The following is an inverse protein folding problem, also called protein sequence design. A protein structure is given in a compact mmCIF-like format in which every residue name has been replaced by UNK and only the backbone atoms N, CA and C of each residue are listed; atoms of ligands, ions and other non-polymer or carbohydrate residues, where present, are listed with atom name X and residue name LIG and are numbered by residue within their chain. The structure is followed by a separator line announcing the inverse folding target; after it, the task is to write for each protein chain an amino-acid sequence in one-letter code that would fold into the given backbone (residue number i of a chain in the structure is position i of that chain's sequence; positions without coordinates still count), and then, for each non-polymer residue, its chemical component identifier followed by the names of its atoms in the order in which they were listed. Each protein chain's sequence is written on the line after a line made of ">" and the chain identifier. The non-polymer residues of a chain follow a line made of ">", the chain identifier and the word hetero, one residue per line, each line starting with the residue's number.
data_IF_522111797215
#
_entry.id   IF_522111797215
#
_cell.length_a   1.000
_cell.length_b   1.000
_cell.length_c   1.000
_cell.angle_alpha   90.00
_cell.angle_beta   90.00
_cell.angle_gamma   90.00
#
_symmetry.space_group_name_H-M   'P 1'
#
loop_
_entity.id
_entity.type
_entity.pdbx_description
1 polymer ?
#
# COMPACT_ATOMS: atom_id res chain seq x y z
N UNK A 1 -25.46 -1.06 -29.31
CA UNK A 1 -24.68 -1.22 -28.12
C UNK A 1 -23.42 -1.73 -28.48
N UNK A 2 -22.39 -0.09 -28.19
CA UNK A 2 -20.96 -0.56 -28.01
C UNK A 2 -21.03 -1.96 -27.35
N UNK A 3 -19.80 -2.64 -27.16
CA UNK A 3 -19.37 -3.65 -26.17
C UNK A 3 -18.49 -3.40 -25.45
N UNK A 4 -18.71 -3.26 -24.07
CA UNK A 4 -18.00 -2.32 -23.34
C UNK A 4 -16.29 -3.54 -22.97
N UNK A 5 -15.16 -2.48 -22.88
CA UNK A 5 -13.83 -3.18 -22.59
C UNK A 5 -13.93 -4.20 -22.30
N UNK A 6 -13.10 -5.37 -22.20
CA UNK A 6 -13.16 -6.50 -21.33
C UNK A 6 -11.79 -6.76 -20.44
N UNK A 7 -11.64 -5.10 -20.20
CA UNK A 7 -10.60 -4.98 -19.48
C UNK A 7 -10.72 -3.24 -18.62
N UNK A 8 -10.37 -3.57 -17.62
CA UNK A 8 -10.29 -1.81 -16.76
C UNK A 8 -10.01 -1.04 -17.19
N UNK A 9 -10.87 0.45 -17.01
CA UNK A 9 -9.89 1.68 -17.42
C UNK A 9 -8.77 1.59 -16.64
N UNK A 10 -8.00 2.61 -17.56
CA UNK A 10 -6.59 2.27 -16.72
C UNK A 10 -6.08 3.25 -15.35
N UNK A 11 -7.86 4.36 -14.88
CA UNK A 11 -7.31 4.78 -14.02
C UNK A 11 -8.03 4.00 -12.59
N UNK A 12 -8.72 2.91 -13.05
CA UNK A 12 -9.41 1.82 -12.03
C UNK A 12 -7.97 0.38 -11.96
N UNK A 13 -7.08 0.27 -13.09
CA UNK A 13 -6.56 -0.39 -12.73
C UNK A 13 -4.91 0.16 -11.60
N UNK A 14 -4.79 1.43 -11.66
CA UNK A 14 -4.31 1.94 -10.63
C UNK A 14 -4.52 2.00 -9.52
N UNK A 15 -6.51 2.62 -9.36
CA UNK A 15 -6.91 2.80 -8.06
C UNK A 15 -6.74 1.27 -7.30
N UNK A 16 -6.91 0.25 -7.98
CA UNK A 16 -6.61 -1.10 -7.76
C UNK A 16 -5.50 -1.46 -7.28
N UNK A 17 -4.39 -1.13 -8.02
CA UNK A 17 -2.67 -0.77 -7.20
C UNK A 17 -2.77 -0.39 -6.03
N UNK A 18 -2.72 0.74 -5.95
CA UNK A 18 -3.14 1.28 -4.37
C UNK A 18 -3.62 0.94 -3.69
N UNK A 19 -5.09 0.45 -3.64
CA UNK A 19 -5.82 -0.45 -2.64
C UNK A 19 -5.02 -1.93 -2.44
N UNK A 20 -4.80 -2.67 -3.37
CA UNK A 20 -4.07 -3.79 -3.06
C UNK A 20 -2.54 -3.80 -2.36
N UNK A 21 -1.89 -2.50 -2.98
CA UNK A 21 -0.64 -2.42 -1.99
C UNK A 21 -0.70 -1.82 -1.00
N UNK A 22 -1.67 -0.75 -0.49
CA UNK A 22 -1.93 -0.63 1.07
C UNK A 22 -2.38 -1.93 1.56
N UNK A 23 -3.71 -2.42 1.27
CA UNK A 23 -4.08 -3.72 1.96
C UNK A 23 -3.03 -4.55 2.77
N UNK A 24 -2.20 -5.28 1.45
CA UNK A 24 -1.22 -6.26 1.64
C UNK A 24 -0.20 -5.50 2.53
N UNK A 25 0.46 -4.71 2.12
CA UNK A 25 1.09 -4.11 3.56
C UNK A 25 0.56 -3.85 4.98
N UNK A 26 -0.34 -3.30 5.09
CA UNK A 26 -0.97 -3.46 6.33
C UNK A 26 -1.79 -4.79 6.85
N UNK A 27 -1.94 -5.78 6.22
CA UNK A 27 -2.30 -7.23 6.47
C UNK A 27 -1.06 -7.72 7.14
N UNK A 28 0.24 -7.92 6.18
CA UNK A 28 1.53 -8.40 6.90
C UNK A 28 1.64 -7.30 8.42
N UNK A 29 1.87 -6.39 8.48
CA UNK A 29 2.07 -5.97 9.69
C UNK A 29 0.91 -6.32 10.90
N UNK A 30 -0.39 -6.85 10.56
CA UNK A 30 -1.17 -6.62 11.49
C UNK A 30 -1.11 -8.48 11.88
N UNK A 31 -0.66 -9.09 11.07
CA UNK A 31 -0.21 -10.58 11.71
C UNK A 31 1.13 -10.64 11.95
N UNK A 32 2.06 -10.01 12.11
CA UNK A 32 3.09 -9.80 12.50
C UNK A 32 3.14 -9.54 13.70
N UNK A 33 1.99 -8.58 14.02
CA UNK A 33 2.08 -7.73 15.57
C UNK A 33 0.99 -8.41 16.79
N UNK A 34 0.26 -9.62 15.77
CA UNK A 34 -1.24 -10.01 16.36
C UNK A 34 -0.50 -10.81 17.62
N UNK A 35 0.70 -11.53 18.01
CA UNK A 35 1.21 -12.36 19.15
C UNK A 35 1.46 -11.33 20.53
N UNK A 36 1.62 -10.37 19.72
CA UNK A 36 2.30 -9.23 20.89
C UNK A 36 1.08 -8.04 21.67
N UNK A 37 -0.05 -8.72 21.01
CA UNK A 37 -1.45 -7.72 21.41
C UNK A 37 -1.75 -8.77 22.58
N UNK A 38 -1.44 -7.82 23.82
CA UNK A 38 -1.89 -8.71 25.07
C UNK A 38 -2.86 -8.46 25.48
N UNK A 39 -3.79 -7.34 25.22
CA UNK A 39 -5.09 -6.82 25.39
C UNK A 39 -5.97 -7.82 24.52
N UNK A 40 -7.18 -8.25 25.74
CA UNK A 40 -8.14 -9.62 24.87
C UNK A 40 -8.78 -8.75 23.99
N UNK A 41 -9.62 -6.78 23.72
CA UNK A 41 -10.31 -6.35 23.43
C UNK A 41 -9.64 -6.23 21.70
N UNK A 42 -8.64 -5.91 22.49
CA UNK A 42 -7.42 -5.10 21.09
C UNK A 42 -7.43 -6.57 19.79
N UNK A 43 -7.20 -7.76 20.75
CA UNK A 43 -6.48 -8.91 20.14
C UNK A 43 -7.89 -9.18 19.26
N UNK A 44 -9.05 -9.27 19.02
CA UNK A 44 -10.17 -9.43 18.88
C UNK A 44 -10.46 -8.58 17.93
N UNK A 45 -10.37 -7.50 17.89
CA UNK A 45 -10.70 -6.34 16.87
C UNK A 45 -9.54 -6.19 15.38
N UNK A 46 -8.13 -6.77 16.38
CA UNK A 46 -7.09 -6.91 14.83
C UNK A 46 -7.72 -8.27 14.49
N UNK A 47 -7.80 -9.17 14.98
CA UNK A 47 -8.47 -10.38 14.25
C UNK A 47 -9.46 -10.25 13.50
N UNK A 48 -10.01 -9.35 13.36
CA UNK A 48 -11.55 -9.42 12.54
C UNK A 48 -11.05 -7.86 11.70
N UNK A 49 -10.19 -7.18 12.13
CA UNK A 49 -9.62 -6.14 10.74
C UNK A 49 -8.41 -7.26 9.77
N UNK A 50 -7.95 -8.37 10.22
CA UNK A 50 -7.41 -9.35 9.61
C UNK A 50 -8.10 -10.04 8.51
N UNK A 51 -9.30 -10.50 9.47
CA UNK A 51 -10.08 -11.65 8.45
C UNK A 51 -11.06 -10.64 7.39
N UNK A 52 -11.27 -9.32 7.25
CA UNK A 52 -12.12 -8.43 6.43
C UNK A 52 -10.90 -7.91 5.68
N UNK A 53 -9.58 -7.65 6.20
CA UNK A 53 -8.55 -7.61 4.67
C UNK A 53 -8.27 -8.66 3.96
N UNK A 54 -8.60 -9.65 4.04
CA UNK A 54 -7.71 -11.17 3.92
C UNK A 54 -9.37 -11.24 2.86
N UNK A 55 -10.48 -10.36 3.18
CA UNK A 55 -11.57 -11.28 2.12
C UNK A 55 -11.25 -10.00 1.13
N UNK A 56 -11.06 -8.42 1.26
CA UNK A 56 -10.71 -7.23 0.38
C UNK A 56 -9.65 -7.90 -0.61
N UNK A 57 -8.49 -8.33 -0.04
CA UNK A 57 -7.83 -8.88 -0.90
C UNK A 57 -7.85 -10.27 -2.01
N UNK A 58 -8.95 -11.31 -1.56
CA UNK A 58 -8.89 -12.13 -2.54
C UNK A 58 -10.74 -11.66 -2.92
N UNK A 59 -11.22 -10.96 -2.82
CA UNK A 59 -12.17 -9.74 -3.86
C UNK A 59 -11.36 -9.49 -5.23
N UNK A 60 -10.08 -8.42 -4.40
CA UNK A 60 -9.22 -7.33 -5.31
C UNK A 60 -8.58 -8.11 -6.81
N UNK A 61 -7.87 -10.08 -5.39
CA UNK A 61 -7.15 -10.12 -6.48
C UNK A 61 -7.95 -11.04 -8.17
N UNK A 62 -8.51 -10.82 -8.26
CA UNK A 62 -9.86 -11.20 -9.77
C UNK A 62 -9.12 -10.64 -10.62
N UNK A 63 -9.52 -9.46 -10.16
CA UNK A 63 -9.34 -8.08 -11.30
C UNK A 63 -8.03 -7.79 -11.93
N UNK A 64 -6.95 -8.49 -11.27
CA UNK A 64 -5.66 -8.50 -11.54
C UNK A 64 -5.10 -9.35 -12.76
N UNK A 65 -6.53 -10.63 -12.84
CA UNK A 65 -6.34 -11.38 -13.76
C UNK A 65 -6.12 -11.34 -15.68
N UNK A 66 -7.41 -9.80 -15.30
CA UNK A 66 -7.21 -8.97 -16.50
C UNK A 66 -6.48 -7.94 -16.69
N UNK A 67 -5.14 -7.94 -16.12
CA UNK A 67 -4.19 -7.62 -16.37
C UNK A 67 -2.90 -8.69 -16.66
N UNK A 68 -1.67 -8.34 -17.88
CA UNK A 68 -0.61 -9.58 -18.11
C UNK A 68 0.07 -10.28 -16.87
N UNK A 69 0.59 -11.39 -16.78
CA UNK A 69 0.99 -12.37 -15.93
C UNK A 69 2.05 -12.48 -15.59
N UNK A 70 2.76 -13.34 -14.35
CA UNK A 70 4.20 -13.37 -14.27
C UNK A 70 4.39 -14.38 -13.21
N UNK A 71 4.48 -15.54 -13.00
CA UNK A 71 4.74 -16.00 -11.80
C UNK A 71 6.29 -16.35 -11.21
N UNK A 72 7.15 -16.24 -10.06
CA UNK A 72 7.64 -16.73 -9.46
C UNK A 72 7.79 -16.86 -7.76
N UNK A 73 8.46 -17.62 -7.68
CA UNK A 73 8.66 -18.70 -6.06
C UNK A 73 9.11 -17.31 -5.07
N UNK A 74 8.41 -17.69 -3.88
CA UNK A 74 8.64 -16.87 -2.42
C UNK A 74 10.38 -17.66 -1.95
N UNK A 75 11.34 -17.04 -1.75
CA UNK A 75 12.53 -17.45 -0.99
C UNK A 75 12.47 -16.11 0.06
N UNK A 76 12.89 -16.80 1.69
CA UNK A 76 13.60 -16.43 2.63
C UNK A 76 13.94 -14.80 3.36
N UNK A 77 13.27 -14.98 4.33
CA UNK A 77 14.45 -13.79 5.40
C UNK A 77 14.14 -12.63 5.41
N UNK A 78 13.91 -11.77 4.15
CA UNK A 78 14.39 -10.46 4.22
C UNK A 78 12.79 -9.84 4.25
N UNK A 79 12.59 -9.03 5.07
CA UNK A 79 11.28 -7.85 5.29
C UNK A 79 11.16 -6.63 4.88
N UNK A 80 12.53 -6.46 4.08
CA UNK A 80 13.27 -5.12 3.51
C UNK A 80 12.08 -4.40 2.51
N UNK A 81 11.34 -5.07 1.54
CA UNK A 81 10.21 -5.04 0.85
C UNK A 81 8.84 -4.33 1.28
N UNK A 82 8.54 -5.15 2.52
CA UNK A 82 7.33 -5.07 3.46
C UNK A 82 7.47 -3.28 4.22
N UNK A 83 8.94 -3.59 4.85
CA UNK A 83 8.78 -2.47 5.63
C UNK A 83 9.17 -0.89 4.48
N UNK A 84 9.74 -0.77 3.87
CA UNK A 84 9.95 0.35 2.45
C UNK A 84 8.47 0.25 1.96
N UNK A 85 8.05 -0.41 1.98
CA UNK A 85 6.37 -0.68 1.40
C UNK A 85 5.60 0.22 2.69
N UNK A 86 5.71 -0.21 3.93
CA UNK A 86 4.89 0.49 5.13
C UNK A 86 5.58 1.80 4.65
N UNK A 87 6.89 2.54 5.25
CA UNK A 87 6.89 3.85 5.39
C UNK A 87 7.12 4.25 3.73
N UNK A 88 6.76 3.68 2.47
CA UNK A 88 6.16 4.80 1.74
C UNK A 88 4.81 4.95 1.66
N UNK A 89 3.85 3.52 2.04
CA UNK A 89 2.65 4.06 2.70
C UNK A 89 2.22 5.42 3.87
N UNK A 90 3.04 5.28 4.41
CA UNK A 90 2.96 6.02 5.77
C UNK A 90 3.08 7.44 5.13
N UNK A 91 4.12 7.86 4.49
CA UNK A 91 4.81 9.12 3.61
C UNK A 91 3.64 9.57 2.88
N UNK A 92 2.99 8.56 1.91
CA UNK A 92 1.94 8.71 1.09
C UNK A 92 0.49 9.95 1.44
N UNK A 93 0.58 8.66 3.27
CA UNK A 93 -0.43 9.39 3.56
C UNK A 93 -0.42 10.83 4.40
N UNK A 94 0.91 10.71 4.93
CA UNK A 94 1.13 12.21 5.87
C UNK A 94 1.10 13.05 4.45
N UNK A 95 1.58 13.41 3.42
CA UNK A 95 1.82 14.50 2.45
C UNK A 95 -0.08 14.45 2.36
N UNK A 96 -0.92 13.59 1.86
CA UNK A 96 -2.39 13.92 2.10
C UNK A 96 -2.97 14.49 3.17
N UNK A 97 -2.73 14.18 4.62
CA UNK A 97 -3.12 14.82 5.63
C UNK A 97 -2.83 15.85 5.86
N UNK A 98 -1.62 16.47 6.19
CA UNK A 98 -0.54 17.73 5.75
C UNK A 98 -2.01 18.49 4.72
N UNK A 99 -1.73 18.06 3.04
CA UNK A 99 -2.49 19.05 2.49
C UNK A 99 -3.74 18.87 2.80
N UNK A 100 -4.42 18.60 4.12
CA UNK A 100 -5.67 18.76 4.29
C UNK A 100 -5.78 19.93 5.23
N UNK A 101 -4.67 19.64 6.65
CA UNK A 101 -4.80 20.18 7.39
C UNK A 101 -4.21 21.96 7.20
N UNK A 102 -3.36 22.09 6.11
CA UNK A 102 -3.25 23.10 5.38
C UNK A 102 -4.41 23.87 4.86
N UNK A 103 -5.89 23.82 4.66
CA UNK A 103 -6.64 23.94 4.03
C UNK A 103 -7.78 24.45 4.85
N UNK A 104 -7.72 23.63 6.51
CA UNK A 104 -8.09 24.14 7.55
C UNK A 104 -7.75 24.74 8.38
N UNK A 105 -6.24 25.53 8.38
CA UNK A 105 -5.32 26.30 9.03
C UNK A 105 -5.82 27.91 8.96
N UNK A 106 -6.42 28.13 10.03
CA UNK A 106 -7.05 29.86 9.97
C UNK A 106 -5.95 30.55 10.40
N UNK A 107 -4.90 30.08 11.63
CA UNK A 107 -3.82 30.81 12.08
C UNK A 107 -2.65 30.64 11.13
N UNK A 108 -1.87 31.61 10.82
CA UNK A 108 -0.61 31.97 10.23
C UNK A 108 -0.17 30.87 10.29
N UNK A 109 0.92 31.25 11.70
CA UNK A 109 1.56 30.74 11.69
C UNK A 109 1.37 28.83 12.11
N UNK A 110 0.65 28.50 12.07
CA UNK A 110 0.01 26.70 12.09
C UNK A 110 0.27 26.59 11.13
N UNK A 111 -0.37 27.70 9.31
CA UNK A 111 -0.32 27.22 8.23
C UNK A 111 0.95 26.72 7.75
N UNK A 112 1.97 28.01 8.38
CA UNK A 112 3.59 28.16 8.12
C UNK A 112 4.01 26.31 8.46
N UNK A 113 3.97 26.15 9.81
CA UNK A 113 4.22 24.81 10.26
C UNK A 113 3.98 23.84 9.48
N UNK A 114 2.90 23.66 9.05
CA UNK A 114 2.27 22.53 8.76
C UNK A 114 2.78 22.64 6.94
N UNK A 115 2.91 23.45 6.43
CA UNK A 115 3.86 23.67 5.59
C UNK A 115 5.43 23.30 4.95
N UNK A 116 5.84 23.63 6.13
CA UNK A 116 7.22 23.20 6.39
C UNK A 116 7.09 21.12 6.51
N UNK A 117 6.68 20.84 7.40
CA UNK A 117 5.94 19.33 7.70
C UNK A 117 5.92 18.93 6.24
N UNK A 118 4.79 19.21 5.73
CA UNK A 118 4.26 18.82 3.91
C UNK A 118 5.43 18.66 3.62
N UNK A 119 6.44 19.73 3.41
CA UNK A 119 8.13 19.41 2.46
C UNK A 119 8.70 18.33 3.01
N UNK A 120 8.97 18.25 3.92
CA UNK A 120 9.79 17.16 4.96
C UNK A 120 9.37 15.85 4.14
N UNK A 121 7.69 15.22 4.76
CA UNK A 121 6.96 14.33 4.22
C UNK A 121 7.01 14.02 2.32
N UNK A 122 7.40 15.32 1.87
CA UNK A 122 7.29 15.19 0.65
C UNK A 122 9.06 14.67 0.08
N UNK A 123 9.52 14.99 0.94
CA UNK A 123 11.36 14.51 0.72
C UNK A 123 11.44 13.28 1.24
N UNK A 124 10.83 12.60 2.45
CA UNK A 124 10.52 11.35 2.93
C UNK A 124 10.19 10.23 1.92
N UNK A 125 9.00 10.60 1.20
CA UNK A 125 8.20 10.40 0.36
C UNK A 125 9.11 10.19 -1.52
N UNK A 126 10.14 11.14 -1.77
CA UNK A 126 10.89 10.79 -2.71
C UNK A 126 12.45 10.12 -2.00
N UNK A 127 12.90 9.87 -1.30
CA UNK A 127 13.73 9.07 -0.51
C UNK A 127 13.59 7.65 -0.23
N UNK A 128 12.54 7.03 0.08
CA UNK A 128 11.34 5.70 0.12
C UNK A 128 11.45 5.25 -1.34
N UNK A 129 10.34 6.22 -2.44
CA UNK A 129 10.40 5.84 -3.37
C UNK A 129 12.17 5.84 -4.34
N UNK A 130 12.72 6.34 -4.54
CA UNK A 130 13.94 6.13 -5.22
C UNK A 130 14.97 4.68 -4.19
N UNK A 131 14.31 4.44 -3.52
CA UNK A 131 15.22 3.45 -2.38
C UNK A 131 14.05 2.39 -2.94
N UNK A 132 12.93 2.20 -3.35
CA UNK A 132 12.61 1.02 -3.47
C UNK A 132 12.51 1.00 -5.33
N UNK A 133 12.41 1.97 -5.70
CA UNK A 133 12.83 1.91 -7.29
C UNK A 133 14.45 0.93 -7.85
N UNK A 134 15.05 1.55 -6.90
CA UNK A 134 16.56 0.96 -7.36
C UNK A 134 17.05 -0.77 -7.43
N UNK A 135 15.86 -0.59 -6.47
CA UNK A 135 16.66 -2.41 -6.02
C UNK A 135 14.96 -3.17 -6.91
N UNK A 136 14.32 -2.90 -7.69
CA UNK A 136 13.12 -3.33 -8.26
C UNK A 136 11.68 -3.40 -7.47
N UNK A 137 12.03 -3.04 -5.83
CA UNK A 137 10.95 -2.99 -5.19
C UNK A 137 9.38 -2.49 -5.55
N UNK A 138 9.76 -1.10 -6.57
CA UNK A 138 8.92 -0.39 -6.93
C UNK A 138 8.99 -0.23 -8.33
N UNK A 139 8.26 -0.57 -9.30
CA UNK A 139 9.21 -0.71 -10.91
C UNK A 139 8.00 0.09 -11.60
N UNK A 140 7.79 1.51 -11.38
CA UNK A 140 6.79 2.70 -11.74
C UNK A 140 6.79 2.71 -13.23
N UNK A 141 8.20 2.85 -14.01
CA UNK A 141 7.83 2.68 -15.32
C UNK A 141 7.58 1.55 -16.12
N UNK A 142 7.52 0.11 -15.04
CA UNK A 142 6.85 -1.05 -15.92
C UNK A 142 5.10 -1.64 -15.32
N UNK A 143 4.22 -1.06 -15.86
CA UNK A 143 2.92 -1.37 -15.45
C UNK A 143 2.93 -3.14 -15.34
N UNK A 144 2.93 -3.69 -16.12
CA UNK A 144 3.28 -5.04 -15.74
C UNK A 144 3.40 -5.61 -14.94
N UNK A 145 5.15 -5.36 -14.47
CA UNK A 145 6.05 -5.99 -13.30
C UNK A 145 5.07 -4.91 -12.14
N UNK A 146 4.76 -4.16 -12.13
CA UNK A 146 4.10 -3.32 -11.24
C UNK A 146 2.80 -4.23 -10.38
N UNK A 147 2.26 -4.59 -11.10
CA UNK A 147 0.78 -5.66 -11.21
C UNK A 147 0.88 -6.58 -10.64
N UNK A 148 1.86 -7.17 -11.06
CA UNK A 148 2.97 -8.86 -10.99
C UNK A 148 3.12 -8.60 -9.45
N UNK A 149 3.97 -7.32 -8.89
CA UNK A 149 4.45 -7.37 -7.63
C UNK A 149 3.07 -7.36 -6.76
N UNK A 150 1.76 -6.84 -6.93
CA UNK A 150 0.98 -6.22 -6.14
C UNK A 150 0.42 -7.83 -5.89
N UNK A 151 0.14 -8.56 -6.41
CA UNK A 151 -0.51 -10.29 -6.85
C UNK A 151 0.41 -10.71 -5.78
N UNK A 152 1.48 -10.33 -6.22
CA UNK A 152 2.99 -11.17 -5.13
C UNK A 152 2.61 -11.05 -4.09
N UNK A 153 2.64 -9.58 -3.99
CA UNK A 153 2.54 -9.33 -2.04
C UNK A 153 1.26 -9.59 -1.35
N UNK A 154 0.16 -9.47 -2.20
CA UNK A 154 -1.12 -9.88 -1.60
C UNK A 154 -1.52 -11.27 -1.33
N UNK A 155 -0.60 -12.27 -2.17
CA UNK A 155 -0.86 -13.87 -2.26
C UNK A 155 0.10 -14.01 -0.70
N UNK A 156 1.68 -13.09 -0.67
CA UNK A 156 2.19 -13.55 0.82
C UNK A 156 1.99 -12.71 2.00
N UNK A 157 0.90 -12.02 2.14
CA UNK A 157 0.20 -11.61 2.89
C UNK A 157 -0.74 -12.25 3.60
N UNK A 158 -1.80 -12.82 2.54
CA UNK A 158 -2.95 -13.78 2.99
C UNK A 158 -1.90 -15.03 3.49
N UNK A 159 -0.63 -15.72 3.15
CA UNK A 159 0.34 -16.47 3.28
C UNK A 159 0.59 -16.90 4.44
N UNK A 160 1.27 -15.34 5.11
CA UNK A 160 1.30 -15.24 6.28
C UNK A 160 0.75 -15.72 7.98
#
# INVERSE_FOLDING_TARGET
>A
MSQNPRHLAWHETLEIHELTAFQANNLMGFKMSLHDIKDPELHGLYTEAINGVEQNLRELLPYFSQAPTGTRSLSGADLTAYYAGHLLGFAKTSVRSYAIAITEAATPSVRETLQKQLNKAIELHGKVFYFMYARGLYPSYNLKQLLENDVKNANKALSL
#
